data_IF_091984979400
#
_entry.id   IF_091984979400
#
_cell.length_a   1.000
_cell.length_b   1.000
_cell.length_c   1.000
_cell.angle_alpha   90.00
_cell.angle_beta   90.00
_cell.angle_gamma   90.00
#
_symmetry.space_group_name_H-M   'P 1'
#
loop_
_entity.id
_entity.type
_entity.pdbx_description
1 polymer ?
#
# COMPACT_ATOMS: atom_id res chain seq x y z
N UNK A 1 -36.45 8.37 70.17
CA UNK A 1 -36.61 9.71 68.98
C UNK A 1 -37.13 8.92 67.74
N UNK A 2 -38.18 8.35 67.37
CA UNK A 2 -39.56 8.84 66.94
C UNK A 2 -39.23 9.99 66.09
N UNK A 3 -40.45 9.44 64.66
CA UNK A 3 -41.29 8.96 65.16
C UNK A 3 -42.07 8.59 63.42
N UNK A 4 -42.49 7.59 62.93
CA UNK A 4 -43.89 7.00 62.70
C UNK A 4 -44.18 7.53 61.34
N UNK A 5 -45.53 6.87 60.57
CA UNK A 5 -45.89 5.79 60.76
C UNK A 5 -46.83 5.14 59.54
N UNK A 6 -46.91 4.29 59.07
CA UNK A 6 -47.79 3.11 59.35
C UNK A 6 -49.19 3.53 57.78
N UNK A 7 -50.14 2.48 57.13
CA UNK A 7 -50.55 1.71 57.34
C UNK A 7 -50.96 0.97 56.29
N UNK A 8 -51.74 -0.78 56.74
CA UNK A 8 -51.44 -1.63 55.99
C UNK A 8 -51.93 -2.68 55.15
N UNK A 9 -51.79 -4.21 55.74
CA UNK A 9 -52.63 -5.46 55.62
C UNK A 9 -53.05 -5.95 53.94
N UNK A 10 -53.15 -7.17 53.40
CA UNK A 10 -53.02 -8.18 54.03
C UNK A 10 -53.87 -9.14 53.56
N UNK A 11 -54.07 -10.34 52.56
CA UNK A 11 -54.74 -11.26 52.38
C UNK A 11 -53.87 -12.45 51.37
N UNK A 12 -53.22 -13.31 51.81
CA UNK A 12 -53.20 -14.84 51.56
C UNK A 12 -53.00 -15.40 50.64
N UNK A 13 -51.80 -16.08 50.42
CA UNK A 13 -51.18 -17.31 49.40
C UNK A 13 -51.95 -18.24 49.23
N UNK A 14 -51.73 -19.72 48.41
CA UNK A 14 -50.57 -20.25 47.40
C UNK A 14 -51.25 -20.64 46.23
N UNK A 15 -50.95 -21.94 45.70
CA UNK A 15 -49.47 -21.79 44.79
C UNK A 15 -49.63 -22.34 43.04
N UNK A 16 -48.97 -21.66 42.25
CA UNK A 16 -48.84 -22.88 41.26
C UNK A 16 -47.80 -22.73 40.20
N UNK A 17 -46.50 -23.64 39.84
CA UNK A 17 -45.51 -23.19 39.58
C UNK A 17 -45.33 -23.13 38.04
N UNK A 18 -44.03 -22.96 37.56
CA UNK A 18 -43.31 -22.77 35.76
C UNK A 18 -43.19 -21.43 35.06
N UNK A 19 -41.75 -21.43 35.45
CA UNK A 19 -41.33 -21.21 34.30
C UNK A 19 -41.12 -19.95 33.46
N UNK A 20 -39.98 -18.91 33.57
CA UNK A 20 -39.70 -18.23 32.33
C UNK A 20 -39.45 -18.12 30.83
N UNK A 21 -40.18 -17.31 30.00
CA UNK A 21 -39.25 -16.60 29.04
C UNK A 21 -39.89 -16.16 27.83
N UNK A 22 -40.01 -14.64 28.35
CA UNK A 22 -40.22 -13.65 27.04
C UNK A 22 -40.62 -14.21 25.79
N UNK A 23 -40.95 -13.47 24.62
CA UNK A 23 -41.07 -13.68 23.37
C UNK A 23 -39.99 -13.18 22.81
N UNK A 24 -39.38 -13.24 21.29
CA UNK A 24 -39.18 -12.71 20.11
C UNK A 24 -38.20 -11.68 20.69
N UNK A 25 -37.26 -12.12 19.77
CA UNK A 25 -36.74 -10.94 18.57
C UNK A 25 -35.44 -11.24 18.04
N UNK A 26 -35.71 -12.01 16.78
CA UNK A 26 -35.07 -12.37 15.64
C UNK A 26 -33.93 -11.29 15.29
N UNK A 27 -32.96 -11.19 15.85
CA UNK A 27 -31.53 -10.55 15.07
C UNK A 27 -30.73 -11.40 14.17
N UNK A 28 -31.24 -10.78 13.01
CA UNK A 28 -30.59 -11.39 11.85
C UNK A 28 -28.61 -11.41 11.68
N UNK A 29 -28.41 -12.57 12.12
CA UNK A 29 -26.83 -12.90 11.48
C UNK A 29 -26.31 -12.33 10.46
N UNK A 30 -25.34 -11.25 10.39
CA UNK A 30 -24.81 -10.69 9.87
C UNK A 30 -24.13 -11.61 9.26
N UNK A 31 -24.15 -12.19 7.35
CA UNK A 31 -22.90 -13.32 7.21
C UNK A 31 -21.47 -13.08 7.42
N UNK A 32 -20.53 -13.49 7.52
CA UNK A 32 -19.22 -13.63 7.82
C UNK A 32 -18.68 -12.54 6.23
N UNK A 33 -18.01 -11.15 6.35
CA UNK A 33 -17.36 -10.60 4.91
C UNK A 33 -16.18 -11.89 4.85
N UNK A 34 -16.13 -12.42 3.82
CA UNK A 34 -15.05 -13.66 3.71
C UNK A 34 -13.59 -12.81 3.81
N UNK A 35 -13.15 -13.26 4.71
CA UNK A 35 -11.44 -12.40 4.86
C UNK A 35 -10.70 -13.70 3.85
N UNK A 36 -10.56 -12.57 2.31
CA UNK A 36 -9.56 -12.67 1.43
C UNK A 36 -8.35 -13.19 1.87
N UNK A 37 -7.60 -14.16 1.47
CA UNK A 37 -6.37 -14.49 2.09
C UNK A 37 -4.56 -13.31 1.55
N UNK A 38 -4.04 -13.05 1.85
CA UNK A 38 -2.93 -12.41 1.67
C UNK A 38 -2.27 -12.73 -0.18
N UNK A 39 -2.48 -13.91 -0.30
CA UNK A 39 -2.40 -14.21 -1.81
C UNK A 39 -3.21 -13.68 -3.01
N UNK A 40 -4.56 -13.89 -2.50
CA UNK A 40 -5.77 -13.42 -3.52
C UNK A 40 -5.47 -11.76 -3.86
N UNK A 41 -4.92 -11.02 -2.44
CA UNK A 41 -5.33 -9.68 -3.18
C UNK A 41 -4.02 -9.39 -4.02
N UNK A 42 -2.88 -10.02 -3.56
CA UNK A 42 -1.91 -9.35 -4.85
C UNK A 42 -2.04 -10.07 -6.21
N UNK A 43 -2.54 -11.51 -5.90
CA UNK A 43 -3.08 -11.66 -7.74
C UNK A 43 -3.96 -10.53 -8.27
N UNK A 44 -5.26 -10.31 -7.64
CA UNK A 44 -6.39 -9.49 -7.81
C UNK A 44 -5.10 -8.56 -8.47
N UNK A 45 -4.82 -7.88 -7.69
CA UNK A 45 -3.97 -6.21 -7.72
C UNK A 45 -3.01 -6.74 -9.74
N UNK A 46 -2.63 -7.49 -9.51
CA UNK A 46 -1.48 -7.89 -10.34
C UNK A 46 -2.20 -8.23 -11.80
N UNK A 47 -3.41 -8.82 -11.32
CA UNK A 47 -4.55 -8.84 -12.68
C UNK A 47 -5.66 -7.64 -13.26
N UNK A 48 -5.31 -6.43 -12.10
CA UNK A 48 -5.44 -5.28 -12.39
C UNK A 48 -4.52 -4.68 -13.33
N UNK A 49 -3.29 -4.17 -12.78
CA UNK A 49 -2.12 -3.84 -13.31
C UNK A 49 -1.76 -4.38 -14.90
N UNK A 50 -1.95 -5.36 -14.93
CA UNK A 50 -1.73 -6.18 -16.46
C UNK A 50 -2.84 -5.86 -17.43
N UNK A 51 -4.19 -5.06 -16.54
CA UNK A 51 -5.02 -4.86 -17.68
C UNK A 51 -4.82 -3.19 -18.08
N UNK A 52 -4.00 -2.33 -17.89
CA UNK A 52 -3.54 -0.71 -17.71
C UNK A 52 -3.29 -0.83 -18.90
N UNK A 53 -3.57 0.45 -19.43
CA UNK A 53 -2.74 0.85 -21.12
C UNK A 53 -1.27 1.07 -20.73
N UNK A 54 -0.35 0.58 -21.26
CA UNK A 54 0.97 0.98 -21.44
C UNK A 54 0.95 2.64 -21.21
N UNK A 55 1.91 2.91 -20.13
CA UNK A 55 2.17 4.08 -20.09
C UNK A 55 3.54 5.00 -19.92
N UNK A 56 4.86 4.39 -20.66
CA UNK A 56 6.12 4.39 -20.82
C UNK A 56 6.66 3.47 -22.38
N UNK A 57 6.50 4.05 -23.37
CA UNK A 57 6.26 3.18 -24.71
C UNK A 57 5.46 1.99 -25.07
N UNK A 58 5.94 0.86 -24.81
CA UNK A 58 5.28 -0.40 -24.87
C UNK A 58 5.03 -0.96 -23.06
N UNK A 59 5.44 -0.28 -22.64
CA UNK A 59 5.73 -0.46 -20.96
C UNK A 59 4.66 -0.17 -19.72
N UNK A 60 4.22 -0.89 -19.17
CA UNK A 60 2.83 -0.67 -17.84
C UNK A 60 4.35 -0.51 -17.03
N UNK A 61 5.06 1.34 -16.81
CA UNK A 61 5.83 1.44 -15.37
C UNK A 61 4.83 1.57 -14.32
N UNK A 62 5.29 0.89 -13.47
CA UNK A 62 4.22 1.09 -12.10
C UNK A 62 5.85 1.48 -11.03
N UNK A 63 4.76 2.49 -10.12
CA UNK A 63 5.77 2.99 -9.23
C UNK A 63 5.64 2.77 -7.90
N UNK A 64 6.11 1.65 -6.95
CA UNK A 64 5.79 1.45 -5.62
C UNK A 64 6.88 2.65 -4.65
N UNK A 65 6.31 3.18 -3.85
CA UNK A 65 6.65 4.43 -2.82
C UNK A 65 6.33 4.11 -1.81
N UNK A 66 6.87 4.65 -0.62
CA UNK A 66 6.76 4.54 0.64
C UNK A 66 8.25 5.22 1.61
N UNK A 67 7.97 5.34 2.86
CA UNK A 67 8.88 5.55 3.69
C UNK A 67 10.31 4.22 3.69
N UNK A 68 11.27 5.07 3.84
CA UNK A 68 12.16 3.78 4.21
C UNK A 68 11.81 3.12 5.49
N UNK A 69 11.88 1.61 5.16
CA UNK A 69 11.59 0.73 5.92
C UNK A 69 9.87 0.52 6.03
N UNK A 70 9.16 0.94 5.34
CA UNK A 70 7.80 0.17 4.89
C UNK A 70 7.63 -0.76 4.18
N UNK A 71 8.43 -1.72 3.71
CA UNK A 71 8.38 -2.90 3.35
C UNK A 71 7.99 -2.65 1.70
N UNK A 72 8.49 -1.88 1.21
CA UNK A 72 8.25 -1.65 -0.73
C UNK A 72 8.74 -3.11 -1.08
N UNK A 73 10.17 -3.56 -0.44
CA UNK A 73 11.13 -4.33 -2.01
C UNK A 73 10.32 -5.44 -1.31
N UNK A 74 9.95 -6.05 -0.39
CA UNK A 74 9.09 -7.33 -0.17
C UNK A 74 7.69 -7.50 -0.51
N UNK A 75 7.26 -6.25 -0.64
CA UNK A 75 5.98 -5.84 -1.55
C UNK A 75 6.16 -6.20 -2.84
N UNK A 76 6.89 -5.47 -3.39
CA UNK A 76 7.31 -5.32 -4.86
C UNK A 76 8.13 -6.83 -5.34
N UNK A 77 8.44 -7.41 -4.57
CA UNK A 77 8.79 -8.83 -4.84
C UNK A 77 8.08 -10.09 -5.29
N UNK A 78 6.61 -9.96 -3.97
CA UNK A 78 5.85 -10.68 -3.92
C UNK A 78 4.42 -10.04 -5.22
N UNK A 79 4.85 -8.91 -5.59
CA UNK A 79 3.72 -8.23 -7.00
C UNK A 79 4.56 -8.88 -8.25
N UNK A 80 5.51 -8.63 -8.40
CA UNK A 80 6.44 -9.45 -9.49
C UNK A 80 6.50 -10.76 -9.73
N UNK A 81 6.53 -11.16 -8.85
CA UNK A 81 6.45 -12.85 -8.32
C UNK A 81 5.09 -12.70 -9.25
N UNK A 82 3.42 -12.73 -8.82
CA UNK A 82 1.90 -12.76 -9.14
C UNK A 82 2.10 -12.02 -10.90
N UNK A 83 2.91 -11.24 -11.46
CA UNK A 83 3.08 -10.99 -12.43
C UNK A 83 3.89 -11.63 -13.35
N UNK A 84 4.32 -12.39 -13.24
CA UNK A 84 4.96 -13.77 -13.75
C UNK A 84 6.31 -13.05 -14.10
N UNK A 85 7.20 -12.35 -12.84
CA UNK A 85 8.74 -12.63 -12.71
C UNK A 85 8.66 -11.41 -12.95
N UNK A 86 7.77 -10.16 -13.01
CA UNK A 86 8.05 -9.34 -13.42
C UNK A 86 9.33 -8.27 -13.39
N UNK A 87 10.22 -7.51 -14.27
CA UNK A 87 11.68 -6.75 -13.95
C UNK A 87 11.17 -5.89 -12.50
N UNK A 88 12.40 -5.48 -11.46
CA UNK A 88 11.94 -4.92 -10.72
C UNK A 88 13.15 -3.97 -10.60
N UNK A 89 12.77 -2.49 -10.58
CA UNK A 89 14.08 -1.31 -10.56
C UNK A 89 14.21 -0.99 -9.12
N UNK A 90 14.97 -0.85 -8.61
CA UNK A 90 15.30 -0.32 -7.24
C UNK A 90 15.81 0.76 -7.34
N UNK A 91 15.08 1.61 -6.91
CA UNK A 91 16.16 3.01 -6.73
C UNK A 91 17.16 3.26 -6.16
N UNK A 92 17.48 2.61 -5.26
CA UNK A 92 18.87 2.35 -4.47
C UNK A 92 19.25 1.98 -4.97
N UNK A 93 19.62 1.11 -6.58
CA UNK A 93 20.68 0.99 -7.39
C UNK A 93 20.97 2.31 -8.27
N UNK A 94 19.98 3.35 -8.23
CA UNK A 94 20.33 4.12 -8.99
C UNK A 94 20.67 5.98 -7.92
N UNK A 95 20.08 5.96 -6.77
CA UNK A 95 20.88 6.80 -5.93
C UNK A 95 21.92 6.53 -5.07
N UNK A 96 22.99 7.60 -4.65
CA UNK A 96 23.97 7.34 -4.31
C UNK A 96 24.18 8.17 -2.68
N UNK A 97 25.23 8.22 -2.13
CA UNK A 97 25.61 8.55 -1.14
C UNK A 97 25.39 10.41 -1.16
N UNK A 98 26.08 10.68 -2.31
CA UNK A 98 25.99 12.05 -2.79
C UNK A 98 24.91 12.75 -3.54
N UNK A 99 24.18 11.46 -3.61
CA UNK A 99 22.70 11.86 -4.78
C UNK A 99 21.43 11.38 -3.99
N UNK A 100 21.63 10.89 -2.41
CA UNK A 100 20.19 10.24 -2.11
C UNK A 100 18.52 10.46 -3.21
N UNK A 101 18.32 11.34 -3.14
CA UNK A 101 17.26 12.36 -3.87
C UNK A 101 17.66 12.86 -5.16
N UNK A 102 18.83 13.29 -5.90
CA UNK A 102 19.17 13.88 -6.70
C UNK A 102 19.44 13.60 -8.44
N UNK A 103 18.82 12.20 -8.24
CA UNK A 103 19.32 10.91 -9.25
C UNK A 103 18.12 11.12 -10.23
N UNK A 104 16.90 11.68 -10.57
CA UNK A 104 15.88 12.08 -11.31
C UNK A 104 16.13 12.23 -12.60
N UNK A 105 17.28 12.77 -13.24
CA UNK A 105 18.09 12.94 -14.54
C UNK A 105 18.77 12.01 -14.65
N UNK A 106 19.28 11.37 -14.07
CA UNK A 106 20.13 9.92 -14.45
C UNK A 106 18.83 8.96 -15.01
N UNK A 107 17.83 8.92 -13.61
CA UNK A 107 16.40 7.35 -14.32
C UNK A 107 16.44 7.73 -15.37
N UNK A 108 15.84 8.88 -15.67
CA UNK A 108 15.22 9.74 -17.00
C UNK A 108 16.08 8.77 -18.08
N UNK A 109 17.31 9.88 -18.07
CA UNK A 109 18.12 9.28 -19.54
C UNK A 109 18.31 7.81 -19.70
N UNK A 110 18.94 7.42 -18.39
CA UNK A 110 19.29 5.68 -18.52
C UNK A 110 18.16 4.41 -18.49
N UNK A 111 17.15 4.93 -18.27
CA UNK A 111 15.74 4.18 -18.46
C UNK A 111 14.63 4.00 -18.35
N UNK A 112 13.84 5.71 -18.06
CA UNK A 112 12.29 6.12 -18.39
C UNK A 112 12.57 5.93 -20.08
N UNK A 113 13.35 6.84 -20.54
CA UNK A 113 13.39 7.77 -22.13
C UNK A 113 13.78 6.06 -23.21
N UNK A 114 14.59 5.44 -22.78
CA UNK A 114 15.44 3.82 -23.45
C UNK A 114 13.72 3.33 -23.51
N UNK A 115 13.19 2.57 -22.52
CA UNK A 115 11.72 1.90 -21.70
C UNK A 115 10.45 2.96 -23.01
N UNK A 116 10.58 3.90 -23.22
CA UNK A 116 9.46 5.05 -23.82
C UNK A 116 9.48 4.71 -25.36
N UNK A 117 10.67 4.13 -25.86
CA UNK A 117 11.10 4.30 -26.85
C UNK A 117 10.87 2.32 -27.70
N UNK A 118 10.72 1.75 -26.25
CA UNK A 118 10.90 -0.05 -26.55
C UNK A 118 12.11 -0.33 -26.61
N UNK A 119 13.18 0.35 -26.31
CA UNK A 119 14.87 0.11 -26.01
C UNK A 119 14.85 -0.09 -25.08
N UNK A 120 16.18 -1.46 -24.88
CA UNK A 120 16.86 -1.83 -23.43
C UNK A 120 17.65 -0.31 -23.46
N UNK A 121 16.91 -0.40 -21.91
CA UNK A 121 17.14 0.31 -20.89
C UNK A 121 19.06 -0.10 -20.25
N UNK A 122 19.63 1.16 -20.23
CA UNK A 122 21.36 0.50 -19.39
C UNK A 122 21.62 1.19 -18.49
N UNK A 123 21.59 0.91 -17.35
CA UNK A 123 21.76 1.52 -16.08
C UNK A 123 23.26 1.01 -15.15
N UNK A 124 23.66 1.94 -14.56
CA UNK A 124 25.36 1.82 -13.95
C UNK A 124 24.83 1.97 -12.04
N UNK A 125 24.41 0.58 -11.52
CA UNK A 125 24.08 0.17 -10.30
C UNK A 125 24.93 0.65 -9.30
N UNK A 126 24.40 1.63 -8.32
CA UNK A 126 25.19 1.86 -7.14
C UNK A 126 25.73 1.34 -5.99
N UNK A 127 26.75 0.66 -5.85
CA UNK A 127 26.75 -0.19 -4.28
C UNK A 127 27.19 0.18 -3.02
N UNK A 128 26.44 0.59 -2.37
CA UNK A 128 26.38 1.09 -1.47
C UNK A 128 27.33 1.08 0.24
N UNK A 129 27.46 -0.12 -0.41
CA UNK A 129 28.56 -0.76 0.98
C UNK A 129 30.27 -0.48 -0.14
N UNK A 130 30.42 -0.99 -1.08
CA UNK A 130 31.77 -0.42 -1.98
C UNK A 130 31.93 1.19 -2.06
N UNK A 131 31.02 2.03 -2.21
CA UNK A 131 30.60 3.64 -2.39
C UNK A 131 30.77 3.45 -3.66
N UNK A 132 30.91 2.88 -4.93
CA UNK A 132 31.02 2.94 -6.02
C UNK A 132 29.99 2.48 -7.02
N UNK A 133 30.12 2.75 -8.36
CA UNK A 133 29.38 2.23 -9.09
C UNK A 133 29.93 0.82 -9.59
N UNK A 134 29.01 0.06 -9.80
CA UNK A 134 28.89 -1.00 -10.22
C UNK A 134 29.44 -1.68 -11.77
N UNK A 135 29.20 -2.68 -12.31
CA UNK A 135 28.81 -2.85 -13.94
C UNK A 135 27.60 -2.49 -14.35
N UNK A 136 27.80 -1.86 -15.80
CA UNK A 136 26.56 -1.78 -16.14
C UNK A 136 25.24 -2.54 -16.60
N UNK A 137 23.99 -2.68 -15.87
CA UNK A 137 22.91 -3.87 -16.32
C UNK A 137 22.12 -3.06 -17.05
N UNK A 138 21.69 -4.33 -17.82
CA UNK A 138 20.71 -4.06 -18.72
C UNK A 138 19.24 -4.39 -18.37
N UNK A 139 18.30 -3.28 -19.06
CA UNK A 139 17.01 -3.68 -18.33
C UNK A 139 15.96 -3.68 -19.63
N UNK A 140 15.74 -4.74 -20.55
CA UNK A 140 14.63 -5.14 -21.58
C UNK A 140 13.44 -4.34 -21.55
N UNK A 141 12.76 -4.10 -22.50
CA UNK A 141 11.38 -3.38 -22.11
C UNK A 141 10.58 -4.72 -21.83
N UNK A 142 9.55 -4.96 -20.44
CA UNK A 142 8.51 -6.15 -20.29
C UNK A 142 7.36 -5.16 -20.32
N UNK A 143 6.81 -6.13 -20.36
CA UNK A 143 4.40 -5.70 -20.44
C UNK A 143 4.57 -5.22 -19.55
N UNK A 144 5.06 -5.06 -18.15
CA UNK A 144 5.15 -4.36 -16.68
C UNK A 144 6.49 -4.35 -16.44
N UNK A 145 6.77 -3.39 -15.65
CA UNK A 145 8.16 -2.87 -14.88
C UNK A 145 8.06 -2.39 -13.51
N UNK A 146 8.23 -2.93 -12.63
CA UNK A 146 8.40 -2.05 -11.24
C UNK A 146 9.13 -1.03 -10.90
N UNK A 147 8.85 0.06 -10.80
CA UNK A 147 9.82 0.58 -10.11
C UNK A 147 9.71 0.95 -8.64
N UNK A 148 10.49 0.65 -7.61
CA UNK A 148 10.44 1.04 -6.37
C UNK A 148 11.47 1.51 -5.65
N UNK A 149 10.92 2.25 -4.56
CA UNK A 149 11.79 3.00 -3.68
C UNK A 149 11.29 4.35 -3.11
N UNK A 150 12.08 4.92 -2.43
CA UNK A 150 11.49 6.07 -1.75
C UNK A 150 11.77 7.38 -3.17
N UNK A 151 10.80 7.92 -3.21
CA UNK A 151 10.94 8.86 -4.56
C UNK A 151 10.43 8.16 -6.20
N UNK A 152 9.92 6.77 -6.15
CA UNK A 152 9.19 6.38 -6.94
C UNK A 152 7.81 7.17 -7.44
N UNK A 153 7.42 7.82 -6.50
CA UNK A 153 5.74 8.77 -6.77
C UNK A 153 6.33 10.00 -7.43
N UNK A 154 7.87 10.36 -7.52
CA UNK A 154 7.85 11.48 -7.72
C UNK A 154 7.39 12.81 -8.58
N UNK A 155 6.97 13.54 -8.68
CA UNK A 155 6.88 14.40 -9.62
C UNK A 155 6.89 14.43 -11.04
N UNK A 156 8.22 14.28 -11.52
CA UNK A 156 9.05 14.10 -12.97
C UNK A 156 8.33 12.56 -13.14
N UNK A 157 8.44 12.00 -12.35
CA UNK A 157 8.02 10.47 -13.36
C UNK A 157 6.68 10.16 -12.97
N UNK A 158 5.11 10.62 -12.54
CA UNK A 158 4.08 10.80 -12.74
C UNK A 158 3.35 10.16 -13.97
N UNK A 159 4.25 11.23 -15.13
CA UNK A 159 4.04 11.29 -16.53
C UNK A 159 4.24 9.78 -17.30
N UNK A 160 4.79 9.11 -16.64
CA UNK A 160 5.35 8.11 -17.27
C UNK A 160 4.97 6.53 -16.38
N UNK A 161 4.33 6.39 -15.05
CA UNK A 161 3.70 6.11 -14.70
C UNK A 161 2.18 5.22 -14.82
N UNK A 162 2.05 4.33 -15.02
CA UNK A 162 0.52 3.59 -15.58
C UNK A 162 -0.42 3.68 -14.33
N UNK A 163 0.32 3.33 -13.23
CA UNK A 163 0.13 2.92 -11.68
C UNK A 163 1.26 3.57 -10.35
N UNK A 164 0.67 4.37 -9.23
CA UNK A 164 1.64 4.68 -8.58
C UNK A 164 0.99 4.05 -7.00
N UNK A 165 1.62 3.01 -6.54
CA UNK A 165 1.18 3.06 -5.15
C UNK A 165 2.48 3.35 -4.42
N UNK A 166 1.16 3.54 -3.21
CA UNK A 166 2.36 4.15 -1.36
C UNK A 166 2.39 3.08 -0.31
N UNK A 167 3.14 2.35 0.01
CA UNK A 167 3.20 1.44 0.90
C UNK A 167 2.77 2.57 2.34
N UNK A 168 1.52 2.15 2.56
CA UNK A 168 0.85 2.97 3.97
C UNK A 168 1.54 2.00 5.27
N UNK A 169 2.68 2.77 5.25
CA UNK A 169 2.69 2.94 7.01
C UNK A 169 3.46 4.09 7.85
N UNK A 170 3.11 4.87 9.15
CA UNK A 170 3.68 5.78 9.28
C UNK A 170 5.07 5.57 9.42
N UNK A 171 5.55 6.92 9.63
CA UNK A 171 6.97 7.49 9.06
C UNK A 171 7.83 7.02 10.20
N UNK A 172 7.48 7.39 11.21
CA UNK A 172 7.92 7.25 12.64
C UNK A 172 8.68 5.52 12.92
N UNK A 173 7.16 4.69 12.51
CA UNK A 173 7.31 3.19 12.61
C UNK A 173 8.01 2.45 11.19
N UNK A 174 7.94 3.04 10.19
CA UNK A 174 9.05 2.90 9.09
C UNK A 174 10.18 3.10 9.38
N UNK A 175 10.60 3.72 9.62
CA UNK A 175 12.34 4.65 10.41
C UNK A 175 12.94 3.53 11.27
N UNK A 176 11.48 3.37 12.57
CA UNK A 176 11.70 2.55 13.48
C UNK A 176 12.69 0.35 12.98
N UNK A 177 11.66 0.53 12.13
CA UNK A 177 11.70 -0.83 11.20
C UNK A 177 13.22 -1.23 10.68
N UNK A 178 13.43 -0.09 9.99
CA UNK A 178 14.63 -0.02 9.14
C UNK A 178 15.72 0.50 9.70
N UNK A 179 16.03 0.83 10.99
CA UNK A 179 17.00 1.17 12.21
C UNK A 179 16.83 -0.23 12.71
N UNK A 180 15.83 -1.06 13.22
CA UNK A 180 16.44 -2.18 13.48
C UNK A 180 16.77 -3.47 12.36
N UNK A 181 16.17 -3.44 11.72
CA UNK A 181 16.60 -4.00 10.23
C UNK A 181 18.22 -4.03 9.90
N UNK A 182 18.80 -2.93 9.96
CA UNK A 182 19.87 -2.13 9.26
C UNK A 182 21.36 -2.58 10.49
N UNK A 183 20.83 -2.14 11.76
CA UNK A 183 21.41 -2.37 13.24
C UNK A 183 22.01 -0.91 13.56
N UNK A 184 22.64 -0.74 15.21
CA UNK A 184 23.41 0.84 15.31
C UNK A 184 24.46 1.10 14.55
N UNK A 185 25.33 0.45 14.02
CA UNK A 185 26.34 0.50 13.29
C UNK A 185 25.86 1.36 11.70
N UNK A 186 24.54 1.40 11.43
CA UNK A 186 23.86 2.54 10.52
C UNK A 186 23.14 3.66 10.92
N UNK A 187 23.40 4.28 12.65
CA UNK A 187 22.62 5.19 13.16
C UNK A 187 23.32 6.35 12.32
N UNK A 188 24.34 6.88 12.08
CA UNK A 188 24.79 8.33 11.49
C UNK A 188 24.38 8.03 9.66
N UNK A 189 24.36 7.22 9.60
CA UNK A 189 23.68 6.56 8.12
C UNK A 189 21.84 7.33 8.04
N UNK A 190 21.61 6.52 8.98
CA UNK A 190 19.84 6.65 9.55
C UNK A 190 19.65 8.31 9.82
N UNK A 191 20.43 8.87 10.37
CA UNK A 191 20.36 10.31 10.75
C UNK A 191 20.60 10.95 9.42
N UNK A 192 21.20 11.13 8.63
CA UNK A 192 21.33 12.24 7.15
C UNK A 192 20.10 11.59 6.72
N UNK A 193 19.29 10.59 6.53
CA UNK A 193 18.35 9.64 5.31
C UNK A 193 17.60 10.24 5.96
N UNK A 194 17.10 9.99 7.14
CA UNK A 194 15.99 10.83 7.96
C UNK A 194 15.74 11.88 7.48
N UNK A 195 16.90 12.79 7.52
CA UNK A 195 16.38 14.40 7.44
C UNK A 195 16.41 14.58 5.72
N UNK A 196 17.00 14.04 5.02
CA UNK A 196 17.10 13.86 3.65
C UNK A 196 15.31 13.34 3.02
N UNK A 197 14.42 12.23 3.39
CA UNK A 197 13.71 11.51 3.11
C UNK A 197 12.73 12.78 3.53
N UNK A 198 12.44 13.36 4.89
CA UNK A 198 11.73 13.92 5.16
C UNK A 198 11.73 15.87 5.00
N UNK A 199 12.85 16.05 3.79
CA UNK A 199 12.73 17.45 2.93
C UNK A 199 12.29 16.87 1.54
N UNK A 200 12.88 15.99 1.06
CA UNK A 200 12.09 15.16 0.02
C UNK A 200 10.31 14.98 -0.32
N UNK A 201 10.10 14.19 0.11
CA UNK A 201 8.45 14.27 0.50
C UNK A 201 7.85 15.71 1.18
N UNK A 202 8.21 16.84 1.94
CA UNK A 202 8.22 17.98 1.88
C UNK A 202 7.89 18.76 0.52
N UNK A 203 9.16 18.54 -0.25
CA UNK A 203 9.17 19.14 -1.52
C UNK A 203 8.68 18.88 -2.41
N UNK A 204 8.34 17.48 -2.78
CA UNK A 204 7.65 16.51 -3.87
C UNK A 204 7.07 15.36 -3.22
N UNK A 205 5.77 15.63 -2.73
CA UNK A 205 5.42 14.43 -2.01
C UNK A 205 4.73 13.66 -2.87
N UNK A 206 4.80 12.35 -2.72
CA UNK A 206 4.24 10.90 -3.22
C UNK A 206 2.75 11.14 -3.00
N UNK A 207 2.36 10.65 -1.94
CA UNK A 207 1.17 9.99 -1.27
C UNK A 207 0.03 10.51 -1.74
N UNK A 208 -0.18 11.67 -1.68
CA UNK A 208 -1.38 12.26 -2.15
C UNK A 208 -1.60 12.19 -3.71
N UNK A 209 -0.94 11.79 -4.55
CA UNK A 209 -1.21 11.74 -5.88
C UNK A 209 -0.88 10.13 -6.26
N UNK A 210 -0.69 9.21 -4.95
CA UNK A 210 -1.24 7.32 -5.07
C UNK A 210 -2.03 7.38 -5.45
N UNK A 211 -2.23 6.19 -6.72
CA UNK A 211 -3.78 5.88 -7.05
C UNK A 211 -4.37 5.00 -6.16
N UNK A 212 -3.26 3.98 -5.77
CA UNK A 212 -3.91 3.22 -4.43
C UNK A 212 -3.21 3.38 -3.28
N UNK A 213 -2.99 3.10 -2.00
CA UNK A 213 -2.17 2.57 -0.72
C UNK A 213 -2.37 1.03 -0.70
N UNK A 214 -1.26 0.62 0.10
CA UNK A 214 -1.40 -0.53 0.11
C UNK A 214 -0.43 -0.82 1.73
N UNK A 215 -1.47 -1.22 2.31
CA UNK A 215 -1.28 -1.69 4.06
C UNK A 215 -0.69 -2.83 4.28
N UNK A 216 0.60 -3.14 4.79
CA UNK A 216 0.66 -4.33 5.49
C UNK A 216 0.27 -4.45 6.42
N UNK A 217 -0.75 -6.41 6.62
CA UNK A 217 -1.50 -6.19 7.48
C UNK A 217 -0.81 -7.91 8.03
N UNK A 218 -1.38 -7.96 9.18
CA UNK A 218 -0.16 -9.52 10.22
C UNK A 218 -0.63 -10.72 9.01
N UNK A 219 -1.57 -10.99 7.95
CA UNK A 219 -2.08 -11.90 7.30
C UNK A 219 -1.82 -11.63 6.00
N UNK A 220 -0.96 -10.59 5.52
CA UNK A 220 -0.72 -10.09 4.31
C UNK A 220 -0.91 -8.20 3.90
N UNK A 221 -1.65 -8.37 2.89
CA UNK A 221 -1.60 -6.64 2.46
C UNK A 221 -3.01 -6.53 2.14
N UNK A 222 -3.69 -5.03 2.43
CA UNK A 222 -4.64 -4.21 1.83
C UNK A 222 -4.50 -3.62 1.20
N UNK A 223 -5.43 -2.94 0.07
CA UNK A 223 -5.36 -2.29 -1.26
C UNK A 223 -6.35 -0.97 -1.43
N UNK A 224 -6.12 0.02 -0.77
CA UNK A 224 -7.38 0.92 -0.86
C UNK A 224 -7.25 1.62 -1.87
N UNK A 225 -8.19 2.77 -2.14
CA UNK A 225 -8.01 3.68 -3.30
C UNK A 225 -7.15 4.91 -2.79
N UNK A 226 -6.26 5.24 -3.36
CA UNK A 226 -5.93 6.92 -3.24
C UNK A 226 -6.31 7.62 -2.47
N UNK A 227 -5.56 8.50 -1.89
CA UNK A 227 -6.44 10.18 -1.79
C UNK A 227 -7.06 10.96 -2.32
N UNK A 228 -6.87 11.17 -3.83
CA UNK A 228 -6.87 12.13 -4.77
C UNK A 228 -7.88 11.24 -5.41
N UNK A 229 -8.55 9.63 -5.35
CA UNK A 229 -9.90 9.40 -5.61
C UNK A 229 -10.13 9.21 -7.18
N UNK A 230 -8.77 9.06 -8.27
CA UNK A 230 -8.78 8.66 -9.49
C UNK A 230 -9.58 7.92 -9.33
N UNK A 231 -10.96 8.45 -9.81
CA UNK A 231 -12.09 7.36 -10.73
C UNK A 231 -11.68 6.77 -11.80
N UNK A 232 -11.28 5.05 -11.81
CA UNK A 232 -11.32 4.76 -12.95
C UNK A 232 -12.62 3.87 -12.87
N UNK A 233 -12.86 3.42 -13.95
CA UNK A 233 -13.81 2.79 -13.97
C UNK A 233 -15.06 2.27 -13.53
N UNK A 234 -14.10 1.55 -12.46
CA UNK A 234 -14.45 0.30 -11.33
C UNK A 234 -14.91 0.70 -9.62
N UNK A 235 -15.96 1.74 -9.90
CA UNK A 235 -16.72 1.37 -8.95
C UNK A 235 -17.49 0.04 -8.52
N UNK A 236 -17.46 -0.77 -7.76
CA UNK A 236 -18.72 -1.41 -7.37
C UNK A 236 -19.96 -1.01 -7.80
N UNK A 237 -20.72 -1.19 -8.54
CA UNK A 237 -21.84 -1.50 -8.86
C UNK A 237 -22.44 -1.76 -7.17
N UNK A 238 -23.51 -1.42 -6.43
CA UNK A 238 -23.94 -1.93 -5.40
C UNK A 238 -25.28 -2.47 -6.07
N UNK A 239 -25.72 -3.57 -6.94
CA UNK A 239 -26.71 -3.99 -6.89
C UNK A 239 -27.85 -3.94 -5.78
N UNK A 240 -28.84 -2.81 -5.81
CA UNK A 240 -29.83 -3.20 -5.24
C UNK A 240 -30.98 -3.56 -5.58
N UNK A 241 -31.29 -4.39 -6.08
CA UNK A 241 -32.47 -5.43 -6.39
C UNK A 241 -33.41 -5.56 -4.90
N UNK A 242 -34.44 -5.05 -4.29
CA UNK A 242 -35.37 -4.64 -5.56
C UNK A 242 -36.79 -5.17 -4.58
N UNK A 243 -37.71 -4.44 -4.26
CA UNK A 243 -38.85 -5.31 -4.41
C UNK A 243 -40.05 -4.04 -4.56
N UNK A 244 -40.94 -4.28 -5.60
CA UNK A 244 -42.20 -3.63 -5.84
C UNK A 244 -43.19 -4.48 -5.48
N UNK A 245 -44.04 -4.09 -4.65
CA UNK A 245 -45.58 -4.67 -4.68
C UNK A 245 -46.66 -3.84 -4.03
N UNK A 246 -47.71 -3.14 -4.57
CA UNK A 246 -48.66 -2.66 -4.50
C UNK A 246 -49.61 -2.79 -3.40
N UNK A 247 -50.23 -1.83 -3.10
CA UNK A 247 -51.35 -1.89 -2.60
C UNK A 247 -52.11 -0.24 -2.23
#
# INVERSE_FOLDING_TARGET
MTCEASVPVGARRPPLECSPYRGACARRADAPASRRTSGTVIRDLAARLRALPPSCGPVRLIGVDGHAGSGKTTFAGRLAAALGDAPVLHLDDIATHEELFRWTRRLLRQVVEPLSRGETARYVPYDWSARAFGPVRELPPAPVILLEGVGAGRRALRPYLARLLWMELARDEAWTRGRRRDGEAQSAFWAGWVAAERQHFVEDPSKPFADLLVRQCSEGYEVLSGPTGTAGPDQPLTHGDGSSAMC
#
